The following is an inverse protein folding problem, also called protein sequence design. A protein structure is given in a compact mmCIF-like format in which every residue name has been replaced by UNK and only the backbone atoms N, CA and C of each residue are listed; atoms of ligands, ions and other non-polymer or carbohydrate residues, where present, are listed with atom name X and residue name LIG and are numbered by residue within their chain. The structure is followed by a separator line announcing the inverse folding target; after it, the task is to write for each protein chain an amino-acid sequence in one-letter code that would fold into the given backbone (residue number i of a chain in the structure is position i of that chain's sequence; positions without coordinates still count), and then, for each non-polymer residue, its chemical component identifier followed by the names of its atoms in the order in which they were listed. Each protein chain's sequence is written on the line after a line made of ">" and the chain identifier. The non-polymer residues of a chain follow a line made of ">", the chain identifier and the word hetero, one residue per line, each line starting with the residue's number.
data_IF_250872084772
#
_entry.id   IF_250872084772
#
_cell.length_a   1.000
_cell.length_b   1.000
_cell.length_c   1.000
_cell.angle_alpha   90.00
_cell.angle_beta   90.00
_cell.angle_gamma   90.00
#
_symmetry.space_group_name_H-M   'P 1'
#
loop_
_entity.id
_entity.type
_entity.pdbx_description
1 polymer ?
#
# COMPACT_ATOMS: atom_id res chain seq x y z
N UNK A 1 8.54 22.02 7.83
CA UNK A 1 9.72 22.58 8.10
C UNK A 1 9.94 22.88 9.46
N UNK A 2 10.95 23.44 9.81
CA UNK A 2 10.96 24.30 10.85
C UNK A 2 12.31 25.37 10.79
N UNK A 3 12.69 26.28 11.02
CA UNK A 3 13.80 26.97 11.29
C UNK A 3 14.74 26.12 11.96
N UNK A 4 16.15 26.47 11.40
CA UNK A 4 17.03 25.50 12.24
C UNK A 4 17.66 26.31 13.35
N UNK A 5 18.37 25.68 14.17
CA UNK A 5 18.71 26.14 15.68
C UNK A 5 20.44 26.84 15.50
N UNK A 6 19.88 28.54 15.67
CA UNK A 6 21.45 29.41 15.57
C UNK A 6 22.05 29.40 13.88
N UNK A 7 21.09 28.94 13.02
CA UNK A 7 21.62 29.43 11.48
C UNK A 7 20.72 29.87 10.31
N UNK A 8 20.65 30.43 9.61
CA UNK A 8 20.04 30.47 8.22
C UNK A 8 19.99 29.17 7.50
N UNK A 9 18.37 28.47 7.74
CA UNK A 9 17.88 27.76 7.31
C UNK A 9 16.51 27.02 7.80
N UNK A 10 16.15 25.45 7.20
CA UNK A 10 14.98 25.44 7.96
C UNK A 10 15.38 23.44 7.60
N UNK A 11 14.89 22.94 8.62
CA UNK A 11 14.69 21.74 8.69
C UNK A 11 13.46 20.76 8.05
N UNK A 12 13.82 20.50 7.40
CA UNK A 12 12.82 19.17 6.79
C UNK A 12 12.94 17.69 7.05
N UNK A 13 11.36 17.47 7.37
CA UNK A 13 11.64 15.75 7.59
C UNK A 13 10.38 15.22 6.93
N UNK A 14 10.47 14.29 6.03
CA UNK A 14 9.35 13.74 5.03
C UNK A 14 8.45 12.71 6.32
N UNK A 15 8.81 12.77 7.38
CA UNK A 15 7.93 11.85 7.92
C UNK A 15 7.01 12.47 9.79
N UNK A 16 8.23 13.43 9.51
CA UNK A 16 7.47 13.87 11.44
C UNK A 16 6.43 14.30 11.19
N UNK A 17 5.27 14.54 10.52
CA UNK A 17 4.54 14.76 10.55
C UNK A 17 2.64 13.50 10.84
N UNK A 18 4.09 12.57 11.03
CA UNK A 18 3.28 11.01 11.30
C UNK A 18 3.71 10.31 12.54
N UNK A 19 4.85 11.06 13.62
CA UNK A 19 4.97 11.01 14.87
C UNK A 19 4.16 11.24 15.46
N UNK A 20 3.61 10.05 16.53
CA UNK A 20 2.67 10.33 17.25
C UNK A 20 1.41 10.53 16.46
N UNK A 21 1.06 10.51 15.56
CA UNK A 21 -0.21 10.97 14.95
C UNK A 21 -0.85 9.80 14.65
N UNK A 22 -2.60 9.38 14.62
CA UNK A 22 -3.36 8.46 14.03
C UNK A 22 -3.59 8.85 12.81
N UNK A 23 -3.44 7.19 12.41
CA UNK A 23 -4.44 7.36 10.69
C UNK A 23 -5.85 7.01 10.88
N UNK A 24 -6.39 7.36 10.58
CA UNK A 24 -8.07 7.16 10.68
C UNK A 24 -9.03 8.49 11.39
N UNK A 25 -10.13 8.38 11.60
CA UNK A 25 -10.59 6.57 12.36
C UNK A 25 -10.89 5.90 10.72
N UNK A 26 -11.19 4.77 10.90
CA UNK A 26 -11.35 3.46 9.84
C UNK A 26 -13.02 2.82 10.49
N UNK A 27 -13.67 3.04 9.63
CA UNK A 27 -14.73 2.10 10.10
C UNK A 27 -14.90 0.86 8.73
N UNK A 28 -14.50 -0.60 9.51
CA UNK A 28 -14.48 -1.57 8.90
C UNK A 28 -15.68 -2.75 9.74
N UNK A 29 -15.67 -3.73 8.21
CA UNK A 29 -16.63 -4.44 8.32
C UNK A 29 -15.94 -5.89 9.32
N UNK A 30 -16.81 -6.08 10.38
CA UNK A 30 -16.48 -6.96 11.66
C UNK A 30 -16.64 -8.24 11.47
N UNK A 31 -17.13 -8.57 9.97
CA UNK A 31 -17.35 -10.14 8.89
C UNK A 31 -18.52 -11.03 10.42
N UNK A 32 -19.28 -10.09 11.08
CA UNK A 32 -19.82 -11.17 11.77
C UNK A 32 -21.03 -11.59 10.68
N UNK A 33 -22.06 -11.16 9.50
CA UNK A 33 -22.82 -11.52 8.93
C UNK A 33 -22.31 -12.14 8.04
N UNK A 34 -20.87 -11.94 7.60
CA UNK A 34 -20.23 -12.05 5.81
C UNK A 34 -18.82 -12.21 6.51
N UNK A 35 -18.36 -13.69 6.67
CA UNK A 35 -17.07 -13.51 6.90
C UNK A 35 -16.12 -13.08 5.91
N UNK A 36 -16.43 -13.06 4.36
CA UNK A 36 -16.21 -13.17 3.26
C UNK A 36 -15.86 -11.35 2.81
N UNK A 37 -16.36 -10.54 3.80
CA UNK A 37 -16.34 -8.96 3.66
C UNK A 37 -15.42 -8.90 4.99
N UNK A 38 -14.73 -9.09 6.09
CA UNK A 38 -14.12 -9.33 6.54
C UNK A 38 -12.74 -8.47 6.27
N UNK A 39 -12.75 -7.13 7.08
CA UNK A 39 -11.36 -6.09 7.17
C UNK A 39 -11.74 -4.92 5.96
N UNK A 40 -12.70 -5.32 5.20
CA UNK A 40 -13.23 -4.51 3.88
C UNK A 40 -13.09 -3.08 4.61
N UNK A 41 -12.70 -2.05 4.21
CA UNK A 41 -13.14 -0.91 4.63
C UNK A 41 -14.14 -0.11 4.06
N UNK A 42 -15.24 0.35 5.10
CA UNK A 42 -16.75 1.01 5.03
C UNK A 42 -16.40 2.58 4.38
N UNK A 43 -15.49 3.23 5.30
CA UNK A 43 -15.69 4.50 5.46
C UNK A 43 -13.63 4.70 6.04
N UNK A 44 -13.03 6.06 5.42
CA UNK A 44 -12.06 6.67 6.09
C UNK A 44 -12.37 7.99 6.51
N UNK A 45 -12.07 8.20 7.81
CA UNK A 45 -12.54 9.61 8.31
C UNK A 45 -14.18 9.95 8.19
N UNK A 46 -14.51 9.16 8.02
CA UNK A 46 -15.97 9.49 7.73
C UNK A 46 -16.68 9.33 6.54
N UNK A 47 -15.53 9.51 5.14
CA UNK A 47 -15.67 9.56 4.19
C UNK A 47 -15.70 8.14 3.21
N UNK A 48 -16.77 7.97 2.61
CA UNK A 48 -16.90 6.96 1.21
C UNK A 48 -16.54 6.71 0.12
N UNK A 49 -16.40 7.65 -0.34
CA UNK A 49 -15.67 8.10 -1.50
C UNK A 49 -14.65 9.76 -1.39
N UNK A 50 -13.04 9.12 -1.40
CA UNK A 50 -12.13 10.23 -1.48
C UNK A 50 -12.28 11.17 -2.27
N UNK A 51 -12.73 12.63 -2.14
CA UNK A 51 -12.82 13.82 -2.31
C UNK A 51 -12.27 14.26 -3.50
N UNK A 52 -10.47 14.19 -3.12
CA UNK A 52 -9.29 14.75 -3.26
C UNK A 52 -9.46 14.44 -4.88
N UNK A 53 -9.97 13.22 -5.85
CA UNK A 53 -9.56 13.25 -7.08
C UNK A 53 -10.84 13.38 -7.92
N UNK A 54 -12.06 14.40 -7.15
CA UNK A 54 -13.06 14.62 -8.21
C UNK A 54 -13.73 13.65 -8.74
N UNK A 55 -13.29 12.10 -8.61
CA UNK A 55 -14.33 10.95 -9.51
C UNK A 55 -14.44 10.10 -8.50
N UNK A 56 -16.30 9.77 -8.97
CA UNK A 56 -16.20 8.68 -7.81
C UNK A 56 -15.61 7.04 -7.97
N UNK A 57 -15.29 6.97 -9.22
CA UNK A 57 -14.50 5.62 -9.32
C UNK A 57 -12.96 5.79 -8.60
N UNK A 58 -12.04 6.46 -9.29
CA UNK A 58 -10.65 7.00 -8.45
C UNK A 58 -10.63 7.12 -6.88
N UNK A 59 -12.05 7.80 -6.57
CA UNK A 59 -12.04 7.82 -5.30
C UNK A 59 -12.93 6.64 -3.98
N UNK A 60 -12.67 5.69 -4.43
CA UNK A 60 -13.52 4.19 -3.68
C UNK A 60 -12.60 3.90 -2.97
N UNK A 61 -12.90 3.39 -2.00
CA UNK A 61 -12.37 3.09 -0.87
C UNK A 61 -12.80 1.72 -1.45
N UNK A 62 -11.62 0.62 -1.70
CA UNK A 62 -11.81 -1.43 -2.17
C UNK A 62 -10.68 -1.83 -0.99
N UNK A 63 -11.39 -2.80 -0.39
CA UNK A 63 -10.90 -3.57 0.31
C UNK A 63 -10.51 -3.62 1.42
N UNK A 64 -9.46 -3.77 2.24
CA UNK A 64 -8.66 -3.60 3.76
C UNK A 64 -7.91 -2.40 3.46
N UNK A 65 -6.88 -2.38 4.51
CA UNK A 65 -6.02 -1.91 5.17
C UNK A 65 -4.82 -2.90 4.81
N UNK A 66 -4.65 -3.69 4.23
CA UNK A 66 -3.72 -4.66 3.44
C UNK A 66 -3.00 -5.46 5.05
N UNK A 67 -3.55 -4.99 6.21
CA UNK A 67 -2.96 -5.92 7.57
C UNK A 67 -3.91 -7.46 7.31
N UNK A 68 -5.33 -7.21 7.11
CA UNK A 68 -6.31 -8.14 7.03
C UNK A 68 -6.85 -8.23 5.78
N UNK A 69 -6.79 -9.64 5.26
CA UNK A 69 -8.34 -10.19 4.09
C UNK A 69 -9.32 -10.65 4.72
N UNK A 70 -9.88 -10.90 3.95
CA UNK A 70 -10.85 -12.00 3.59
C UNK A 70 -10.90 -13.37 3.98
N UNK A 71 -10.88 -14.53 4.18
CA UNK A 71 -10.47 -16.11 3.64
C UNK A 71 -11.20 -16.39 2.43
N UNK A 72 -10.20 -17.01 1.70
CA UNK A 72 -10.07 -16.93 0.00
C UNK A 72 -11.00 -18.72 0.53
N UNK A 73 -11.80 -18.70 -0.24
CA UNK A 73 -12.75 -20.05 -0.50
C UNK A 73 -11.86 -20.93 -1.99
N UNK A 74 -11.34 -21.94 -1.61
CA UNK A 74 -10.67 -22.39 -2.41
C UNK A 74 -11.60 -22.60 -4.03
N UNK A 75 -12.24 -23.31 -4.32
CA UNK A 75 -13.15 -22.33 -5.16
C UNK A 75 -13.67 -21.72 -6.22
N UNK A 76 -13.35 -20.60 -4.90
CA UNK A 76 -12.89 -19.12 -5.87
C UNK A 76 -12.19 -18.35 -4.97
N UNK A 77 -10.81 -18.71 -5.86
CA UNK A 77 -10.14 -17.32 -5.60
C UNK A 77 -9.97 -16.73 -5.83
N UNK A 78 -9.88 -14.73 -5.46
CA UNK A 78 -10.45 -13.83 -6.10
C UNK A 78 -8.97 -13.49 -7.19
N UNK A 79 -9.11 -13.10 -8.21
CA UNK A 79 -8.02 -12.74 -9.52
C UNK A 79 -7.62 -11.54 -8.84
N UNK A 80 -7.86 -11.21 -8.37
CA UNK A 80 -7.62 -9.65 -8.01
C UNK A 80 -7.70 -9.27 -6.33
N UNK A 81 -7.36 -8.83 -5.49
CA UNK A 81 -7.20 -8.45 -4.32
C UNK A 81 -6.99 -6.67 -3.89
N UNK A 82 -7.78 -5.97 -3.41
CA UNK A 82 -7.90 -4.97 -3.45
C UNK A 82 -7.76 -4.22 -1.86
N UNK A 83 -6.13 -3.14 -1.71
CA UNK A 83 -6.28 -2.30 -0.25
C UNK A 83 -6.46 -0.95 -0.83
N UNK A 84 -7.10 -0.43 0.57
CA UNK A 84 -6.98 1.30 0.27
C UNK A 84 -5.55 1.83 1.56
N UNK A 85 -5.01 2.42 0.55
CA UNK A 85 -3.80 2.80 1.24
C UNK A 85 -3.85 4.63 1.34
N UNK A 86 -4.03 5.24 2.83
CA UNK A 86 -4.56 6.64 2.94
C UNK A 86 -3.14 7.19 2.25
N UNK A 87 -2.02 7.00 2.80
CA UNK A 87 -0.37 7.46 2.26
C UNK A 87 -0.98 7.89 0.51
N UNK A 88 -1.28 7.35 -0.24
CA UNK A 88 -1.70 7.53 -1.56
C UNK A 88 -3.27 7.92 -1.75
N UNK A 89 -4.01 7.98 -0.73
CA UNK A 89 -5.58 8.44 -0.67
C UNK A 89 -6.09 7.63 -1.45
N UNK A 90 -5.70 6.21 -2.20
CA UNK A 90 -6.03 5.33 -3.57
C UNK A 90 -6.44 4.11 -3.06
N UNK A 91 -7.26 3.46 -3.61
CA UNK A 91 -7.26 1.78 -3.29
C UNK A 91 -6.25 1.51 -4.63
N UNK A 92 -5.46 0.60 -4.14
CA UNK A 92 -4.76 -0.09 -4.99
C UNK A 92 -4.88 -1.57 -5.08
N UNK A 93 -4.72 -2.37 -6.32
CA UNK A 93 -5.16 -3.54 -6.13
C UNK A 93 -3.79 -4.68 -6.94
N UNK A 94 -3.22 -6.28 -6.35
CA UNK A 94 -2.78 -7.15 -6.91
C UNK A 94 -3.62 -8.06 -7.66
N UNK A 95 -2.51 -8.82 -8.43
CA UNK A 95 -3.35 -9.65 -9.08
C UNK A 95 -2.81 -11.10 -8.68
N UNK A 96 -3.29 -12.08 -8.87
CA UNK A 96 -3.37 -13.47 -8.25
C UNK A 96 -2.37 -13.93 -9.64
N UNK A 97 -1.12 -14.20 -9.06
CA UNK A 97 0.12 -15.03 -9.63
C UNK A 97 -0.18 -16.55 -9.58
N UNK A 98 -0.69 -17.48 -8.26
CA UNK A 98 -1.17 -18.34 -8.35
C UNK A 98 -0.74 -18.84 -6.89
N UNK A 99 -0.73 -20.66 -6.16
CA UNK A 99 0.34 -21.22 -5.61
C UNK A 99 0.88 -21.01 -4.98
N UNK A 100 1.67 -20.55 -3.82
CA UNK A 100 3.43 -20.86 -3.66
C UNK A 100 3.55 -21.57 -2.09
N UNK A 101 4.36 -22.53 -2.13
CA UNK A 101 4.91 -22.65 -0.62
C UNK A 101 5.57 -22.45 0.23
N UNK A 102 5.50 -21.25 1.18
CA UNK A 102 6.31 -20.85 2.28
C UNK A 102 6.50 -21.55 3.41
N UNK A 103 7.81 -21.45 3.82
CA UNK A 103 7.49 -22.60 5.09
C UNK A 103 7.09 -23.84 5.74
N UNK A 104 6.55 -24.43 4.32
CA UNK A 104 5.75 -25.80 4.25
C UNK A 104 4.18 -25.83 4.13
N UNK A 105 4.02 -24.02 4.52
CA UNK A 105 1.98 -23.81 3.82
C UNK A 105 1.82 -23.20 2.60
N UNK A 106 0.83 -23.84 1.69
CA UNK A 106 0.55 -23.52 0.91
C UNK A 106 -0.12 -22.32 0.85
N UNK A 107 0.27 -21.15 0.17
CA UNK A 107 -0.06 -20.18 -0.07
C UNK A 107 -0.71 -19.23 -1.18
N UNK A 108 -1.76 -18.53 -1.43
CA UNK A 108 -1.63 -17.40 -2.56
C UNK A 108 -1.14 -16.81 -2.98
N UNK A 109 -0.34 -16.32 -3.61
CA UNK A 109 0.98 -15.52 -3.88
C UNK A 109 -0.29 -14.00 -5.24
N UNK A 110 0.21 -13.09 -4.70
CA UNK A 110 -0.19 -11.96 -5.09
C UNK A 110 1.07 -11.10 -5.45
N UNK A 111 0.69 -10.42 -6.92
CA UNK A 111 2.02 -9.39 -7.25
C UNK A 111 1.05 -7.94 -7.49
N UNK A 112 2.12 -7.15 -6.77
CA UNK A 112 1.07 -5.33 -7.29
C UNK A 112 0.83 -5.63 -9.13
N UNK A 113 -0.64 -5.40 -9.68
CA UNK A 113 -0.43 -5.29 -10.68
C UNK A 113 0.08 -3.85 -11.58
N UNK A 114 0.52 -4.56 -13.03
CA UNK A 114 0.89 -3.42 -13.31
C UNK A 114 -0.15 -2.44 -14.28
N UNK A 115 -1.74 -2.81 -14.41
CA UNK A 115 -2.63 -2.00 -14.32
C UNK A 115 -2.57 -0.49 -13.21
N UNK A 116 -2.07 -1.21 -12.31
CA UNK A 116 -2.38 -0.26 -10.83
C UNK A 116 -1.95 1.09 -10.78
N UNK A 117 -0.72 1.40 -11.56
CA UNK A 117 0.19 2.49 -11.97
C UNK A 117 0.28 2.91 -13.37
N UNK A 118 -0.03 2.02 -14.31
CA UNK A 118 -0.60 2.39 -15.70
C UNK A 118 -0.51 3.52 -15.97
N UNK A 119 -0.01 4.26 -17.05
CA UNK A 119 -0.71 5.69 -17.64
C UNK A 119 -1.93 5.69 -18.07
N UNK A 120 -2.72 6.12 -18.39
CA UNK A 120 -4.26 6.51 -18.94
C UNK A 120 -4.58 5.84 -20.51
N UNK A 121 -3.47 5.76 -21.16
CA UNK A 121 -3.10 5.05 -22.48
C UNK A 121 -3.47 3.28 -22.51
N UNK A 122 -2.62 2.74 -21.14
CA UNK A 122 -2.55 1.53 -21.03
C UNK A 122 -4.01 1.03 -20.22
N UNK A 123 -4.10 1.83 -19.35
CA UNK A 123 -5.08 1.84 -18.23
C UNK A 123 -6.35 2.85 -18.55
N UNK A 124 -7.13 2.89 -19.11
CA UNK A 124 -8.46 4.06 -19.79
C UNK A 124 -8.98 4.19 -18.03
N UNK A 125 -9.22 3.74 -16.90
CA UNK A 125 -9.42 3.91 -15.55
C UNK A 125 -8.53 4.46 -14.68
N UNK A 126 -7.66 4.40 -15.36
CA UNK A 126 -6.42 5.78 -14.52
C UNK A 126 -6.46 7.19 -14.65
N UNK A 127 -7.37 7.46 -16.00
CA UNK A 127 -7.76 8.93 -16.12
C UNK A 127 -7.88 9.22 -14.88
N UNK A 128 -8.52 9.36 -14.16
CA UNK A 128 -9.13 10.46 -13.11
C UNK A 128 -8.01 10.71 -11.98
N UNK A 129 -6.62 9.77 -12.27
CA UNK A 129 -5.66 10.15 -11.12
C UNK A 129 -4.64 11.00 -11.62
N UNK A 130 -5.02 11.22 -12.89
CA UNK A 130 -4.40 12.93 -13.42
C UNK A 130 -5.23 13.90 -13.46
N UNK A 131 -4.90 15.23 -12.95
CA UNK A 131 -4.95 16.06 -13.20
C UNK A 131 -4.31 16.74 -14.10
N UNK A 132 -5.11 17.79 -15.18
CA UNK A 132 -4.17 18.33 -16.38
C UNK A 132 -3.11 19.61 -15.95
N UNK A 133 -2.92 19.32 -14.80
CA UNK A 133 -1.66 20.62 -14.59
C UNK A 133 -0.55 20.01 -13.36
N UNK A 134 -0.48 18.45 -13.17
CA UNK A 134 0.61 18.03 -12.78
C UNK A 134 2.32 17.82 -13.60
N UNK A 135 2.00 18.13 -14.70
CA UNK A 135 3.52 18.23 -15.61
C UNK A 135 2.88 19.06 -16.22
N UNK A 136 4.12 19.82 -17.03
CA UNK A 136 4.29 21.02 -18.06
C UNK A 136 4.35 19.78 -19.50
N UNK A 137 4.38 18.31 -19.18
CA UNK A 137 4.10 17.93 -20.70
C UNK A 137 3.11 16.42 -20.49
N UNK A 138 2.99 15.89 -21.14
CA UNK A 138 2.20 14.88 -21.33
C UNK A 138 0.75 15.01 -21.12
N UNK A 139 0.61 16.00 -21.57
CA UNK A 139 -1.32 16.89 -21.10
C UNK A 139 -1.78 16.90 -19.98
N UNK A 140 -0.63 17.17 -19.07
CA UNK A 140 -0.67 17.68 -17.88
C UNK A 140 -0.48 16.72 -16.74
N UNK A 141 -0.14 15.32 -17.29
CA UNK A 141 -0.24 14.00 -16.34
C UNK A 141 1.42 13.65 -16.40
N UNK A 142 1.29 12.95 -15.22
CA UNK A 142 2.66 12.03 -14.55
C UNK A 142 2.99 11.12 -15.87
N UNK A 143 4.29 11.07 -16.02
CA UNK A 143 4.67 9.70 -16.60
C UNK A 143 4.19 8.28 -15.62
N UNK A 144 4.47 7.16 -16.57
CA UNK A 144 3.76 5.83 -16.22
C UNK A 144 4.82 5.11 -14.94
N UNK A 145 4.31 4.94 -13.62
CA UNK A 145 4.67 4.34 -12.44
C UNK A 145 5.58 5.42 -11.51
N UNK A 146 4.36 6.50 -11.71
CA UNK A 146 4.90 8.22 -11.00
C UNK A 146 3.01 8.05 -10.41
N UNK A 147 3.53 8.65 -9.03
CA UNK A 147 1.96 9.17 -8.84
C UNK A 147 2.29 10.08 -7.76
N UNK A 148 1.20 11.50 -7.77
CA UNK A 148 1.59 12.88 -6.84
C UNK A 148 0.71 12.57 -5.67
N UNK A 149 1.81 12.70 -4.86
CA UNK A 149 1.35 12.86 -3.31
C UNK A 149 0.17 14.42 -3.08
N UNK A 150 0.38 15.09 -3.80
CA UNK A 150 0.02 16.63 -3.46
C UNK A 150 -1.33 16.22 -2.97
N UNK A 151 -2.36 15.97 -3.46
CA UNK A 151 -3.56 15.90 -3.24
C UNK A 151 -3.76 14.73 -2.23
N UNK A 152 -2.70 14.68 -1.48
CA UNK A 152 -3.10 13.38 -0.25
C UNK A 152 -2.24 13.90 0.63
N UNK A 153 -1.24 13.95 0.63
CA UNK A 153 -0.17 14.63 1.84
C UNK A 153 0.06 16.09 1.88
N UNK A 154 -0.59 16.91 0.96
CA UNK A 154 -0.33 18.06 1.28
C UNK A 154 1.23 18.99 0.39
N UNK A 155 1.91 18.08 0.04
CA UNK A 155 3.24 18.21 -0.30
C UNK A 155 3.43 17.64 -1.59
N UNK A 156 5.01 18.44 -2.06
CA UNK A 156 5.04 18.09 -3.40
C UNK A 156 5.89 16.84 -3.88
N UNK A 157 5.61 15.75 -3.27
CA UNK A 157 5.96 14.76 -3.36
C UNK A 157 5.58 13.98 -4.18
N UNK A 158 6.38 13.01 -4.79
CA UNK A 158 6.05 12.13 -5.90
C UNK A 158 6.63 10.27 -5.48
N UNK A 159 5.81 9.60 -5.53
CA UNK A 159 5.43 8.55 -5.01
C UNK A 159 6.12 7.48 -6.64
N UNK A 160 7.18 6.07 -6.50
CA UNK A 160 7.28 5.24 -7.52
C UNK A 160 7.75 3.82 -6.74
N UNK A 161 7.41 2.99 -7.11
CA UNK A 161 8.00 1.65 -6.52
C UNK A 161 9.35 1.83 -6.86
N UNK A 162 11.07 1.04 -5.86
CA UNK A 162 11.80 1.07 -6.01
C UNK A 162 12.37 1.07 -7.36
N UNK A 163 13.22 2.30 -7.79
CA UNK A 163 14.04 2.09 -8.98
C UNK A 163 13.39 2.01 -10.28
N UNK A 164 12.26 2.98 -9.85
CA UNK A 164 11.16 3.22 -10.72
C UNK A 164 10.59 2.19 -11.16
N UNK A 165 10.42 0.57 -10.58
CA UNK A 165 9.90 -0.64 -10.92
C UNK A 165 8.07 -0.34 -11.76
N UNK A 166 7.70 -0.83 -12.85
CA UNK A 166 6.76 -0.93 -13.49
C UNK A 166 6.84 1.13 -14.21
N UNK A 167 7.61 1.82 -13.89
CA UNK A 167 8.01 2.89 -14.84
C UNK A 167 7.79 3.06 -16.17
N UNK A 168 7.50 4.19 -16.90
CA UNK A 168 8.12 4.32 -18.49
C UNK A 168 9.61 4.47 -18.43
N UNK A 169 9.58 3.70 -20.09
CA UNK A 169 11.13 3.89 -20.95
C UNK A 169 11.62 4.89 -20.73
N UNK A 170 10.80 6.11 -20.91
CA UNK A 170 11.11 7.56 -20.95
C UNK A 170 11.68 8.04 -19.68
N UNK A 171 11.02 7.28 -18.12
CA UNK A 171 11.27 7.61 -16.79
C UNK A 171 12.38 7.16 -16.57
N UNK A 172 13.25 5.78 -17.02
CA UNK A 172 14.40 4.79 -16.69
C UNK A 172 15.54 5.61 -17.07
N UNK A 173 14.84 6.33 -18.64
CA UNK A 173 16.67 6.83 -19.80
C UNK A 173 16.70 8.31 -19.00
N UNK A 174 15.60 8.74 -18.50
CA UNK A 174 15.91 10.24 -17.88
C UNK A 174 16.43 10.39 -16.71
N UNK A 175 16.81 9.37 -16.06
CA UNK A 175 17.95 9.02 -14.75
C UNK A 175 18.76 8.38 -15.31
N UNK A 176 18.99 7.44 -16.27
CA UNK A 176 20.43 6.98 -17.54
C UNK A 176 20.95 6.10 -16.29
N UNK A 177 21.69 6.43 -15.06
CA UNK A 177 22.32 5.39 -14.41
C UNK A 177 21.94 5.62 -12.90
N UNK A 178 22.41 4.62 -12.39
CA UNK A 178 22.19 4.29 -11.13
C UNK A 178 20.93 3.76 -10.41
N UNK A 179 20.09 3.48 -11.48
CA UNK A 179 18.59 3.23 -11.24
C UNK A 179 18.30 1.71 -12.04
N UNK A 180 18.09 0.61 -11.58
CA UNK A 180 17.88 -0.33 -12.08
C UNK A 180 17.02 -1.52 -11.46
N UNK A 181 15.69 -1.38 -12.11
CA UNK A 181 14.54 -1.66 -11.79
C UNK A 181 14.62 -3.48 -11.91
N UNK A 182 13.96 -3.88 -11.04
CA UNK A 182 14.36 -5.42 -10.36
C UNK A 182 13.43 -6.30 -10.08
N UNK A 183 12.82 -6.88 -10.73
CA UNK A 183 10.97 -7.55 -10.06
C UNK A 183 11.45 -8.37 -8.77
N UNK A 184 12.65 -9.17 -8.24
CA UNK A 184 12.91 -9.32 -7.07
C UNK A 184 13.11 -8.86 -5.99
N UNK A 185 13.60 -7.68 -6.43
CA UNK A 185 13.74 -6.66 -5.45
C UNK A 185 13.05 -6.31 -4.89
N UNK A 186 12.35 -5.22 -6.18
CA UNK A 186 11.43 -3.46 -5.80
C UNK A 186 9.73 -4.21 -6.21
N UNK A 187 9.20 -5.11 -6.13
CA UNK A 187 8.00 -5.96 -6.68
C UNK A 187 7.48 -5.99 -5.16
N UNK A 188 6.04 -5.21 -5.26
CA UNK A 188 5.20 -5.74 -4.36
C UNK A 188 4.52 -6.87 -4.36
N UNK A 189 4.17 -7.72 -3.37
CA UNK A 189 3.83 -8.93 -3.43
C UNK A 189 3.23 -9.25 -1.59
N UNK A 190 1.79 -10.22 -2.06
CA UNK A 190 1.52 -10.79 -0.34
C UNK A 190 1.47 -12.13 -0.97
N UNK A 191 1.68 -12.86 0.17
CA UNK A 191 0.92 -14.58 0.57
C UNK A 191 -0.20 -14.06 0.97
N UNK A 192 -1.34 -14.89 0.87
CA UNK A 192 -2.48 -14.73 1.53
C UNK A 192 -2.65 -16.77 2.28
N UNK A 193 -2.82 -17.23 3.28
CA UNK A 193 -2.66 -18.33 3.36
C UNK A 193 -4.28 -18.46 3.16
N UNK A 194 -4.64 -19.83 3.04
CA UNK A 194 -5.70 -20.08 3.47
C UNK A 194 -6.68 -20.03 5.16
N UNK A 195 -5.63 -20.98 5.60
CA UNK A 195 -5.97 -20.94 6.99
C UNK A 195 -6.20 -19.44 7.67
N UNK A 196 -6.87 -19.13 8.09
CA UNK A 196 -7.22 -17.81 9.05
C UNK A 196 -7.42 -18.94 10.30
N UNK A 197 -6.73 -19.14 11.51
CA UNK A 197 -7.27 -19.54 12.90
C UNK A 197 -8.17 -18.59 13.12
N UNK A 198 -9.59 -19.37 13.41
CA UNK A 198 -10.67 -19.06 14.72
C UNK A 198 -10.39 -18.99 16.02
N UNK A 199 -9.78 -18.58 16.58
CA UNK A 199 -9.93 -18.15 18.06
C UNK A 199 -10.95 -18.15 18.77
N UNK A 200 -11.57 -19.35 18.74
CA UNK A 200 -12.64 -19.61 19.93
C UNK A 200 -12.26 -19.64 21.38
N UNK A 201 -13.49 -18.82 22.17
CA UNK A 201 -13.60 -19.07 23.25
C UNK A 201 -13.81 -21.13 24.12
N UNK A 202 -12.91 -21.52 24.20
CA UNK A 202 -13.06 -23.01 24.90
C UNK A 202 -13.14 -23.03 26.73
N UNK A 203 -13.93 -23.01 27.04
CA UNK A 203 -14.23 -23.10 28.86
C UNK A 203 -13.52 -24.21 29.29
N UNK A 204 -12.87 -25.42 28.59
CA UNK A 204 -12.26 -26.34 28.93
C UNK A 204 -10.60 -25.90 29.19
N UNK A 205 -9.58 -24.71 28.37
CA UNK A 205 -8.75 -24.51 28.01
C UNK A 205 -8.71 -23.51 28.97
N UNK A 206 -8.20 -23.26 29.88
CA UNK A 206 -7.82 -21.87 31.06
C UNK A 206 -7.27 -21.07 30.12
N UNK A 207 -6.42 -20.88 29.15
CA UNK A 207 -6.35 -19.72 28.04
C UNK A 207 -7.00 -19.22 26.96
N UNK A 208 -7.85 -20.16 27.00
CA UNK A 208 -9.16 -19.83 25.80
C UNK A 208 -10.61 -19.27 26.63
N UNK A 209 -10.37 -19.44 27.86
CA UNK A 209 -11.52 -19.41 28.48
C UNK A 209 -12.38 -17.91 28.78
N UNK A 210 -11.53 -16.80 28.32
CA UNK A 210 -11.48 -15.22 28.29
C UNK A 210 -11.50 -14.81 27.23
N UNK A 211 -10.78 -15.32 25.79
CA UNK A 211 -10.57 -14.92 24.85
C UNK A 211 -11.99 -14.85 24.06
N UNK A 212 -12.11 -13.26 23.68
CA UNK A 212 -13.51 -13.25 22.73
C UNK A 212 -13.32 -14.08 21.31
N UNK A 213 -14.13 -14.71 21.28
CA UNK A 213 -14.60 -15.48 19.89
C UNK A 213 -13.89 -14.76 18.32
N UNK A 214 -13.34 -14.94 17.60
CA UNK A 214 -12.50 -14.03 16.92
C UNK A 214 -11.57 -14.42 15.84
N UNK A 215 -11.37 -13.92 14.86
CA UNK A 215 -10.41 -14.39 13.69
C UNK A 215 -9.35 -13.92 13.81
N UNK A 216 -7.99 -14.70 14.52
CA UNK A 216 -6.97 -13.76 14.96
C UNK A 216 -5.83 -13.93 14.05
N UNK A 217 -5.69 -12.78 13.56
CA UNK A 217 -4.18 -12.88 12.59
C UNK A 217 -2.79 -13.24 13.16
N UNK A 218 -2.29 -14.50 12.69
CA UNK A 218 -1.34 -15.25 13.22
C UNK A 218 0.02 -14.35 12.58
N UNK A 219 0.15 -14.07 11.83
CA UNK A 219 1.25 -13.89 11.06
C UNK A 219 1.19 -11.79 9.93
N UNK A 220 2.18 -11.31 10.10
CA UNK A 220 2.20 -9.97 9.99
C UNK A 220 2.81 -9.86 8.41
N UNK A 221 2.74 -8.45 8.38
CA UNK A 221 3.28 -8.01 7.00
C UNK A 221 4.79 -6.98 6.95
N UNK A 222 5.58 -7.89 6.15
CA UNK A 222 6.94 -7.11 6.10
C UNK A 222 7.12 -6.19 5.12
N UNK A 223 6.87 -4.77 5.55
CA UNK A 223 7.07 -3.38 5.02
C UNK A 223 8.60 -3.55 4.41
N UNK A 224 9.43 -4.15 4.15
CA UNK A 224 10.65 -4.02 3.45
C UNK A 224 11.16 -2.69 2.39
N UNK A 225 11.20 -1.53 2.98
CA UNK A 225 11.77 -0.91 2.19
C UNK A 225 13.19 -0.66 2.42
N UNK A 226 14.01 -1.68 1.38
CA UNK A 226 15.66 -1.20 1.84
C UNK A 226 15.99 -0.03 1.22
N UNK A 227 16.51 0.96 1.12
CA UNK A 227 17.25 2.23 0.64
C UNK A 227 18.18 1.18 0.08
N UNK A 228 18.74 1.67 -0.65
CA UNK A 228 20.05 1.03 -1.60
C UNK A 228 20.71 2.21 -1.95
N UNK A 229 21.35 2.92 -0.33
CA UNK A 229 22.14 4.07 -0.93
C UNK A 229 23.76 3.50 -0.54
N UNK A 230 23.98 2.90 -2.35
CA UNK A 230 25.62 2.98 -2.90
C UNK A 230 26.47 3.66 -1.54
N UNK A 231 27.12 3.70 -0.56
CA UNK A 231 28.01 4.44 -0.13
C UNK A 231 29.45 3.91 -0.35
N UNK A 232 29.87 4.75 -0.64
CA UNK A 232 31.68 4.50 -0.23
C UNK A 232 31.25 4.72 1.16
N UNK A 233 31.59 4.54 2.28
CA UNK A 233 32.00 4.94 3.37
C UNK A 233 31.32 5.55 4.33
N UNK A 234 31.26 5.52 5.83
CA UNK A 234 30.68 6.73 7.01
C UNK A 234 29.60 7.03 6.68
N UNK A 235 28.43 6.65 7.78
CA UNK A 235 27.81 7.60 8.29
C UNK A 235 26.79 6.34 9.25
N UNK A 236 26.95 6.25 10.51
CA UNK A 236 26.55 5.71 11.35
C UNK A 236 25.01 5.43 11.38
N UNK A 237 24.23 4.46 11.99
CA UNK A 237 23.12 3.85 11.93
C UNK A 237 23.13 4.14 13.98
N UNK A 238 22.25 4.53 14.00
CA UNK A 238 22.05 5.01 15.68
C UNK A 238 21.01 3.80 15.99
N UNK A 239 21.28 2.76 16.98
CA UNK A 239 20.09 2.16 17.21
C UNK A 239 19.22 2.78 18.13
N UNK A 240 18.08 2.28 18.23
CA UNK A 240 16.72 2.59 18.98
C UNK A 240 16.98 3.08 20.34
N UNK A 241 16.73 3.96 20.82
CA UNK A 241 16.29 4.66 22.42
C UNK A 241 15.16 4.97 22.61
#
# INVERSE_FOLDING_TARGET
>A
MRPAEGANGFYFSMFSHMNRSESGPYEMVRGRENVYELGNIVSYKGQKVMPMWGDKYCGQINGSDSSIFPPIKEGNVPKKLYTFEPDICRSVYVDLVGKKEIFNISAYYYEISESAFAAKSANPNNRCFCKKNWSANHDGCLLMGLLNLMPCQGAPAIASLPHFFLGSEELLEYFGSGIKPDKEKHNTYVYIDPFNIELRQIDTVTQLKRVPTGLFPMLWLEEVCRLWIGRPENVLIMPEV
#
